data_IF_514046173615
#
_entry.id   IF_514046173615
#
_cell.length_a   1.000
_cell.length_b   1.000
_cell.length_c   1.000
_cell.angle_alpha   90.00
_cell.angle_beta   90.00
_cell.angle_gamma   90.00
#
_symmetry.space_group_name_H-M   'P 1'
#
loop_
_entity.id
_entity.type
_entity.pdbx_description
1 polymer ?
#
# COMPACT_ATOMS: atom_id res chain seq x y z
N UNK A 1 3.28 11.85 11.52
CA UNK A 1 3.76 10.54 11.53
C UNK A 1 3.20 9.43 11.04
N UNK A 2 1.71 9.57 10.72
CA UNK A 2 1.19 8.56 9.79
C UNK A 2 2.17 8.46 8.06
N UNK A 3 2.14 9.77 8.21
CA UNK A 3 2.39 10.11 6.24
C UNK A 3 4.12 9.40 6.22
N UNK A 4 4.87 9.36 6.64
CA UNK A 4 6.28 8.97 6.33
C UNK A 4 6.14 7.47 6.99
N UNK A 5 5.74 6.61 7.75
CA UNK A 5 5.43 5.61 8.58
C UNK A 5 4.87 4.67 6.94
N UNK A 6 3.53 4.83 6.71
CA UNK A 6 3.15 4.54 5.29
C UNK A 6 3.60 4.70 4.15
N UNK A 7 4.59 5.74 4.03
CA UNK A 7 5.52 5.81 3.07
C UNK A 7 6.50 4.04 2.87
N UNK A 8 7.40 4.39 4.37
CA UNK A 8 7.83 3.28 4.17
C UNK A 8 7.23 2.16 4.14
N UNK A 9 6.20 1.59 4.77
CA UNK A 9 5.48 0.31 5.01
C UNK A 9 5.36 -0.23 3.52
N UNK A 10 4.87 1.08 2.21
CA UNK A 10 4.55 0.53 1.25
C UNK A 10 6.22 -0.04 0.68
N UNK A 11 6.83 0.87 0.87
CA UNK A 11 8.10 0.75 0.50
C UNK A 11 8.98 -0.96 0.75
N UNK A 12 8.95 -1.08 2.28
CA UNK A 12 9.02 -2.29 2.55
C UNK A 12 8.22 -3.87 1.75
N UNK A 13 7.39 -3.52 1.31
CA UNK A 13 6.48 -4.37 0.31
C UNK A 13 6.52 -4.29 -1.04
N UNK A 14 7.72 -3.05 -1.82
CA UNK A 14 7.93 -3.42 -2.87
C UNK A 14 9.35 -3.68 -3.45
N UNK A 15 9.17 -5.06 -3.15
CA UNK A 15 10.20 -5.97 -3.20
C UNK A 15 10.45 -7.14 -4.67
N UNK A 16 9.02 -6.71 -5.39
CA UNK A 16 9.26 -7.16 -6.88
C UNK A 16 7.65 -6.50 -7.41
N UNK A 17 7.76 -6.35 -8.90
CA UNK A 17 6.96 -5.67 -9.43
C UNK A 17 4.82 -5.68 -9.07
N UNK A 18 4.18 -5.11 -9.21
CA UNK A 18 3.49 -4.55 -8.80
C UNK A 18 2.80 -5.21 -7.59
N UNK A 19 3.63 -5.67 -6.73
CA UNK A 19 3.32 -5.60 -5.14
C UNK A 19 3.15 -4.36 -4.57
N UNK A 20 3.55 -3.43 -4.60
CA UNK A 20 3.08 -1.76 -3.69
C UNK A 20 2.16 -1.48 -4.36
N UNK A 21 1.41 -1.76 -5.42
CA UNK A 21 0.54 -1.39 -6.18
C UNK A 21 -0.69 -2.57 -5.66
N UNK A 22 -0.34 -3.91 -5.20
CA UNK A 22 -1.53 -4.18 -4.81
C UNK A 22 -1.70 -4.11 -3.50
N UNK A 23 -0.72 -3.85 -2.49
CA UNK A 23 -1.07 -3.78 -1.17
C UNK A 23 -1.41 -2.34 -0.94
N UNK A 24 -1.13 -0.94 -1.83
CA UNK A 24 -1.83 -0.04 -2.07
C UNK A 24 -3.56 -0.32 -2.13
N UNK A 25 -4.10 -1.09 -3.21
CA UNK A 25 -5.31 -1.55 -3.70
C UNK A 25 -5.91 -1.97 -2.46
N UNK A 26 -5.21 -2.96 -2.11
CA UNK A 26 -5.97 -3.58 -0.82
C UNK A 26 -6.29 -2.46 0.44
N UNK A 27 -5.29 -1.99 0.87
CA UNK A 27 -5.08 -1.16 1.75
C UNK A 27 -6.16 -0.22 1.13
N UNK A 28 -6.40 0.55 0.21
CA UNK A 28 -7.11 1.55 0.06
C UNK A 28 -8.55 1.16 -0.01
N UNK A 29 -9.04 -0.15 -0.32
CA UNK A 29 -10.28 -0.41 -0.27
C UNK A 29 -11.02 -0.80 1.06
N UNK A 30 -10.28 -1.38 2.27
CA UNK A 30 -10.27 -1.48 3.44
C UNK A 30 -10.57 -0.43 3.94
N UNK A 31 -9.82 0.92 3.42
CA UNK A 31 -10.07 2.25 4.07
C UNK A 31 -11.40 2.89 3.97
N UNK A 32 -11.63 3.03 2.41
CA UNK A 32 -12.63 3.44 2.03
C UNK A 32 -14.04 2.38 2.41
N UNK A 33 -14.17 1.11 2.61
CA UNK A 33 -14.82 0.23 3.32
C UNK A 33 -15.19 0.74 4.77
N UNK A 34 -14.15 0.85 5.41
CA UNK A 34 -14.19 1.71 6.76
C UNK A 34 -14.73 2.97 7.06
N UNK A 35 -14.27 3.67 6.17
CA UNK A 35 -15.49 5.33 6.12
C UNK A 35 -16.81 5.20 5.55
N UNK A 36 -16.91 3.52 4.94
CA UNK A 36 -18.65 3.44 4.16
C UNK A 36 -18.62 4.31 2.73
N UNK A 37 -17.55 4.50 2.24
CA UNK A 37 -17.10 5.17 1.12
C UNK A 37 -18.04 7.23 1.08
N UNK A 38 -17.89 7.28 2.47
CA UNK A 38 -17.92 8.91 3.24
C UNK A 38 -16.83 9.78 2.81
N UNK A 39 -15.87 9.58 1.30
CA UNK A 39 -14.78 10.42 1.19
C UNK A 39 -15.25 11.92 1.11
N UNK A 40 -14.35 12.53 1.37
CA UNK A 40 -14.41 13.66 1.75
C UNK A 40 -14.14 14.95 0.10
N UNK A 41 -13.47 14.59 -0.44
CA UNK A 41 -13.19 14.76 -2.11
C UNK A 41 -12.89 13.42 -2.70
N UNK A 42 -14.09 13.32 -3.77
CA UNK A 42 -13.71 11.40 -4.87
C UNK A 42 -13.01 11.89 -5.72
N UNK A 43 -12.73 13.41 -6.45
CA UNK A 43 -12.24 14.11 -7.60
C UNK A 43 -10.42 13.50 -7.04
N UNK A 44 -9.98 14.21 -6.51
CA UNK A 44 -8.67 13.84 -5.85
C UNK A 44 -8.45 12.31 -5.32
N UNK A 45 -9.50 11.44 -5.32
CA UNK A 45 -8.87 10.12 -5.12
C UNK A 45 -9.02 9.26 -6.66
N UNK A 46 -10.35 9.57 -7.20
CA UNK A 46 -10.16 9.28 -8.91
C UNK A 46 -9.26 9.72 -9.44
N UNK A 47 -8.66 10.66 -9.21
CA UNK A 47 -7.30 11.17 -10.25
C UNK A 47 -5.90 10.55 -9.58
N UNK A 48 -6.00 10.29 -8.14
CA UNK A 48 -4.51 9.40 -7.80
C UNK A 48 -5.14 7.72 -8.02
N UNK A 49 -6.09 7.47 -7.91
CA UNK A 49 -6.36 6.22 -8.47
C UNK A 49 -5.75 6.08 -9.98
N UNK A 50 -6.65 6.51 -10.52
CA UNK A 50 -6.32 6.75 -12.19
C UNK A 50 -4.98 7.08 -12.09
N UNK A 51 -4.05 7.50 -11.55
CA UNK A 51 -2.59 8.11 -11.95
C UNK A 51 -1.74 6.64 -11.51
N UNK A 52 -2.30 6.22 -10.50
CA UNK A 52 -1.74 4.86 -9.93
C UNK A 52 -2.03 3.17 -10.80
N UNK A 53 -3.42 3.53 -11.63
CA UNK A 53 -3.42 2.32 -12.35
C UNK A 53 -3.07 2.56 -13.47
N UNK A 54 -2.66 3.80 -13.90
CA UNK A 54 -1.58 3.97 -14.96
C UNK A 54 0.02 3.32 -14.65
N UNK A 55 0.17 4.07 -14.10
CA UNK A 55 1.70 3.63 -13.26
C UNK A 55 1.90 2.03 -13.31
N UNK A 56 0.35 1.67 -12.50
CA UNK A 56 0.69 -0.21 -12.59
C UNK A 56 1.28 -0.66 -13.85
N UNK A 57 0.50 -0.28 -14.81
CA UNK A 57 0.28 -0.56 -16.09
C UNK A 57 1.53 -0.77 -16.70
N UNK A 58 2.66 -0.06 -16.56
CA UNK A 58 3.99 0.29 -16.58
C UNK A 58 5.06 -0.67 -15.87
N UNK A 59 4.87 -0.52 -14.41
CA UNK A 59 5.30 -1.66 -13.52
C UNK A 59 5.08 -3.32 -13.76
N UNK A 60 4.27 -3.30 -14.14
CA UNK A 60 3.65 -4.63 -14.02
C UNK A 60 4.14 -5.37 -15.52
N UNK A 61 5.20 -4.51 -16.54
CA UNK A 61 5.84 -5.46 -17.43
C UNK A 61 7.36 -5.39 -17.36
N UNK A 62 7.80 -4.93 -16.19
CA UNK A 62 9.28 -4.77 -15.44
C UNK A 62 9.92 -4.05 -16.71
N UNK A 63 9.26 -3.20 -17.50
CA UNK A 63 9.98 -2.16 -18.30
C UNK A 63 10.60 -1.31 -17.72
N UNK A 64 10.17 -0.37 -16.20
CA UNK A 64 10.68 0.53 -15.73
C UNK A 64 10.25 0.01 -13.84
N UNK A 65 11.36 -0.55 -13.03
CA UNK A 65 10.93 -0.35 -11.71
C UNK A 65 10.87 0.82 -10.91
N UNK A 66 9.10 1.26 -10.84
CA UNK A 66 9.22 2.90 -10.49
C UNK A 66 9.93 2.84 -9.19
N UNK A 67 10.46 2.17 -8.43
CA UNK A 67 10.97 2.12 -7.03
C UNK A 67 10.23 2.67 -6.41
N UNK A 68 11.68 3.47 -5.39
CA UNK A 68 11.20 4.40 -3.93
C UNK A 68 9.97 5.75 -4.17
N UNK A 69 10.37 6.12 -5.51
CA UNK A 69 9.56 7.55 -5.60
C UNK A 69 7.91 6.75 -5.81
N UNK A 70 7.52 5.67 -6.37
CA UNK A 70 6.15 5.49 -6.26
C UNK A 70 5.73 5.06 -5.49
N UNK A 71 6.15 4.23 -4.59
CA UNK A 71 5.71 3.10 -3.24
C UNK A 71 6.01 4.29 -2.28
N UNK A 72 6.79 5.03 -2.28
CA UNK A 72 6.67 6.63 -1.19
C UNK A 72 5.45 7.17 -1.16
N UNK A 73 5.08 7.88 -2.34
CA UNK A 73 3.66 8.27 -3.05
C UNK A 73 2.43 7.52 -3.04
N UNK A 74 2.34 6.14 -2.54
CA UNK A 74 1.32 5.69 -2.77
C UNK A 74 0.84 5.16 -1.33
N UNK A 75 2.07 5.03 -0.18
CA UNK A 75 2.27 4.95 0.79
C UNK A 75 1.91 6.13 1.80
N UNK A 76 1.93 7.30 1.55
CA UNK A 76 2.00 9.08 1.64
C UNK A 76 0.11 9.31 1.18
N UNK A 77 -0.38 8.94 0.42
CA UNK A 77 -1.71 8.84 -0.56
C UNK A 77 -2.27 8.00 0.90
N UNK A 78 -2.03 6.70 1.41
CA UNK A 78 -3.31 6.02 2.10
C UNK A 78 -3.02 7.14 3.49
N UNK A 79 -1.85 7.40 3.89
CA UNK A 79 -1.82 8.33 5.41
C UNK A 79 -2.95 9.09 4.87
N UNK A 80 -2.93 10.30 3.81
CA UNK A 80 -3.84 11.10 3.58
C UNK A 80 -5.08 11.27 3.32
N UNK A 81 -5.64 9.83 3.00
CA UNK A 81 -6.92 9.24 2.49
C UNK A 81 -7.41 8.34 4.50
N UNK A 82 -6.66 8.10 5.22
CA UNK A 82 -6.68 8.22 6.60
C UNK A 82 -7.08 9.32 7.28
N UNK A 83 -6.27 10.63 7.12
CA UNK A 83 -6.47 11.76 7.96
C UNK A 83 -7.07 12.39 7.77
N UNK A 84 -8.03 12.46 6.09
CA UNK A 84 -8.94 13.42 6.22
C UNK A 84 -10.20 12.26 6.00
N UNK A 85 -10.51 11.03 6.04
CA UNK A 85 -11.85 10.38 6.03
C UNK A 85 -12.07 9.97 7.40
N UNK A 86 -11.04 9.65 8.56
CA UNK A 86 -11.43 9.01 9.57
C UNK A 86 -10.60 9.64 10.92
N UNK A 87 -11.57 9.14 11.96
CA UNK A 87 -11.28 10.09 13.25
C UNK A 87 -9.76 9.35 13.45
N UNK A 88 -9.46 10.06 14.62
CA UNK A 88 -7.88 9.98 15.67
C UNK A 88 -7.96 8.58 15.63
N UNK A 89 -8.65 8.56 16.47
CA UNK A 89 -8.19 6.64 16.81
C UNK A 89 -8.14 5.51 15.74
N UNK A 90 -8.73 6.08 15.14
CA UNK A 90 -8.33 4.98 13.57
C UNK A 90 -6.71 5.32 12.74
N UNK A 91 -6.39 6.63 13.04
CA UNK A 91 -5.35 7.28 12.67
C UNK A 91 -4.04 6.65 13.21
N UNK A 92 -4.40 6.23 14.88
CA UNK A 92 -3.24 5.57 16.01
C UNK A 92 -3.68 4.20 15.55
N UNK A 93 -4.65 3.11 15.17
CA UNK A 93 -4.26 2.09 14.77
C UNK A 93 -3.59 1.71 13.53
N UNK A 94 -3.59 2.36 12.41
CA UNK A 94 -2.72 2.45 11.19
C UNK A 94 -1.39 2.60 12.28
N UNK A 95 -1.25 3.59 12.61
CA UNK A 95 0.06 4.14 13.15
C UNK A 95 0.96 2.76 14.05
N UNK A 96 0.26 2.02 14.61
CA UNK A 96 0.85 1.16 15.60
C UNK A 96 0.49 -0.19 14.83
N UNK A 97 -0.20 -0.35 13.57
CA UNK A 97 0.12 -1.07 12.53
C UNK A 97 1.24 -1.01 11.77
N UNK A 98 1.56 0.07 11.48
CA UNK A 98 2.60 0.22 10.77
C UNK A 98 4.12 0.01 11.34
N UNK A 99 3.96 0.61 12.82
CA UNK A 99 5.19 0.34 13.35
C UNK A 99 5.52 -1.32 13.74
N UNK A 100 4.63 -1.92 14.10
CA UNK A 100 4.51 -3.28 14.19
C UNK A 100 5.13 -4.00 12.82
N UNK A 101 4.73 -3.67 11.54
CA UNK A 101 5.52 -3.75 10.64
C UNK A 101 6.63 -3.49 9.96
N UNK A 102 7.17 -2.63 10.51
CA UNK A 102 8.68 -2.35 10.67
C UNK A 102 9.56 -3.11 11.46
N UNK A 103 8.81 -3.34 12.90
CA UNK A 103 10.08 -4.02 13.61
C UNK A 103 9.84 -5.23 13.17
N UNK A 104 8.52 -6.33 12.72
CA UNK A 104 8.77 -6.81 12.13
C UNK A 104 9.58 -7.55 10.99
N UNK A 105 9.58 -6.73 9.94
CA UNK A 105 10.26 -6.64 8.89
C UNK A 105 11.87 -6.63 8.79
N UNK A 106 12.04 -6.02 10.08
CA UNK A 106 13.74 -6.15 11.04
C UNK A 106 14.22 -7.45 11.22
N UNK A 107 13.69 -8.27 12.02
CA UNK A 107 13.17 -9.46 12.94
C UNK A 107 13.06 -10.70 11.74
N UNK A 108 12.03 -10.45 10.73
CA UNK A 108 12.04 -11.32 9.58
C UNK A 108 12.00 -10.85 8.45
N UNK A 109 11.97 -12.19 7.31
CA UNK A 109 11.52 -11.65 5.70
C UNK A 109 10.12 -11.88 5.54
N UNK A 110 9.77 -10.56 5.31
CA UNK A 110 7.99 -10.41 4.75
C UNK A 110 8.08 -11.37 3.38
N UNK A 111 8.86 -11.31 2.51
CA UNK A 111 8.57 -12.33 1.47
C UNK A 111 8.76 -14.12 1.76
N UNK A 112 9.68 -14.46 3.11
CA UNK A 112 9.60 -15.62 3.34
C UNK A 112 7.94 -16.33 4.09
N UNK A 113 7.72 -15.06 4.98
CA UNK A 113 6.32 -14.89 5.31
C UNK A 113 5.01 -14.74 4.57
N UNK A 114 5.30 -14.85 2.81
CA UNK A 114 3.94 -14.55 1.99
C UNK A 114 4.47 -16.02 0.82
N UNK A 115 5.50 -16.60 1.31
CA UNK A 115 5.96 -18.06 0.05
C UNK A 115 5.37 -18.83 1.36
N UNK A 116 5.86 -18.71 2.80
CA UNK A 116 5.17 -19.78 3.55
C UNK A 116 3.77 -20.18 3.59
N UNK A 117 2.92 -19.43 3.39
CA UNK A 117 1.51 -19.05 3.12
C UNK A 117 0.85 -19.39 2.25
N UNK A 118 -0.06 -20.45 1.55
CA UNK A 118 -0.95 -21.02 0.30
C UNK A 118 -1.35 -19.22 -0.32
N UNK A 119 -2.56 -19.39 0.98
CA UNK A 119 -3.32 -17.72 0.06
C UNK A 119 -2.26 -17.11 -0.41
N UNK A 120 -1.47 -15.93 0.54
CA UNK A 120 -0.25 -15.41 0.23
C UNK A 120 0.41 -15.38 -0.72
N UNK A 121 0.77 -16.15 -1.16
CA UNK A 121 1.51 -16.46 -2.22
C UNK A 121 0.72 -16.55 -3.66
N UNK A 122 -0.87 -17.14 -3.47
CA UNK A 122 -1.49 -16.96 -4.22
C UNK A 122 -1.83 -15.70 -4.66
N UNK A 123 -2.07 -14.59 -3.81
CA UNK A 123 -2.54 -13.45 -4.03
C UNK A 123 -0.98 -13.04 -5.00
N UNK A 124 -0.27 -12.89 -3.77
CA UNK A 124 1.63 -12.67 -4.36
C UNK A 124 1.69 -13.26 -6.16
N UNK A 125 0.81 -13.80 -6.39
CA UNK A 125 1.41 -14.79 -7.99
C UNK A 125 0.39 -13.90 -8.70
N UNK A 126 -0.63 -13.28 -8.54
CA UNK A 126 -1.65 -12.08 -8.98
C UNK A 126 -1.20 -11.02 -9.75
N UNK A 127 -0.10 -10.25 -8.76
CA UNK A 127 0.07 -8.77 -8.80
C UNK A 127 1.23 -8.55 -9.14
N UNK A 128 2.43 -9.56 -10.84
CA UNK A 128 3.12 -9.20 -11.00
C UNK A 128 3.95 -10.71 -11.53
N UNK A 129 4.54 -10.35 -12.74
CA UNK A 129 5.76 -11.25 -13.52
C UNK A 129 6.68 -11.72 -12.11
N UNK A 130 7.13 -13.14 -12.29
CA UNK A 130 7.96 -13.57 -11.63
C UNK A 130 9.16 -13.69 -12.39
#
# INVERSE_FOLDING_TARGET
MLIPLSANTVNLLDLRPGRAFAAFAVSALVILLACSFRIYDWNICGIIFAVTCIAYYWDRKADAMMGDAYSNVLGAFLAVLVIMNMPLWFAIVCIVFNIALQIYSEMNSITRLIENHRILRYIDSLTGVR
#
